data_IF_952774064837
#
_entry.id   IF_952774064837
#
_cell.length_a   1.000
_cell.length_b   1.000
_cell.length_c   1.000
_cell.angle_alpha   90.00
_cell.angle_beta   90.00
_cell.angle_gamma   90.00
#
_symmetry.space_group_name_H-M   'P 1'
#
loop_
_entity.id
_entity.type
_entity.pdbx_description
1 polymer ?
#
# COMPACT_ATOMS: atom_id res chain seq x y z
N UNK A 1 9.77 -3.56 8.23
CA UNK A 1 8.96 -4.12 8.55
C UNK A 1 7.72 -3.42 8.25
N UNK A 2 7.48 -2.28 9.35
CA UNK A 2 6.32 -1.29 9.15
C UNK A 2 6.23 -0.97 8.07
N UNK A 3 7.04 -0.03 7.73
CA UNK A 3 7.46 0.48 6.13
C UNK A 3 7.26 -0.29 4.81
N UNK A 4 7.63 -2.05 5.02
CA UNK A 4 7.26 -2.87 3.89
C UNK A 4 5.37 -2.99 4.10
N UNK A 5 4.74 -2.90 5.08
CA UNK A 5 3.17 -3.02 5.40
C UNK A 5 3.07 -1.91 4.70
N UNK A 6 2.91 -0.42 5.34
CA UNK A 6 2.68 0.52 4.68
C UNK A 6 2.81 0.62 2.90
N UNK A 7 4.01 0.29 2.06
CA UNK A 7 4.30 0.26 0.98
C UNK A 7 3.56 -1.10 0.04
N UNK A 8 2.89 -1.76 0.88
CA UNK A 8 2.23 -3.03 0.45
C UNK A 8 0.85 -2.65 0.25
N UNK A 9 0.21 -1.94 1.47
CA UNK A 9 -1.12 -1.18 1.47
C UNK A 9 -1.27 -0.14 0.62
N UNK A 10 -0.12 0.39 0.31
CA UNK A 10 -0.11 1.83 -1.02
C UNK A 10 -0.43 1.16 -2.39
N UNK A 11 0.19 0.02 -2.54
CA UNK A 11 0.15 -0.65 -3.52
C UNK A 11 -1.35 -1.60 -3.97
N UNK A 12 -1.77 -2.27 -2.93
CA UNK A 12 -2.94 -2.64 -2.80
C UNK A 12 -4.17 -1.99 -3.35
N UNK A 13 -4.11 -0.43 -2.83
CA UNK A 13 -4.72 0.66 -3.29
C UNK A 13 -4.66 1.32 -4.69
N UNK A 14 -3.45 2.04 -5.11
CA UNK A 14 -3.02 1.88 -6.39
C UNK A 14 -3.10 1.01 -7.66
N UNK A 15 -3.10 -0.28 -7.40
CA UNK A 15 -3.31 -2.06 -7.95
C UNK A 15 -4.80 -1.95 -8.23
N UNK A 16 -5.72 -2.06 -7.17
CA UNK A 16 -7.21 -1.95 -7.58
C UNK A 16 -7.94 -1.24 -7.00
N UNK A 17 -7.47 0.50 -7.51
CA UNK A 17 -8.13 1.54 -7.62
C UNK A 17 -9.57 1.44 -8.12
N UNK A 18 -9.83 0.76 -9.58
CA UNK A 18 -10.93 0.62 -10.02
C UNK A 18 -12.12 -0.25 -9.25
N UNK A 19 -11.55 -0.96 -8.56
CA UNK A 19 -12.69 -1.78 -7.82
C UNK A 19 -12.32 -1.77 -6.12
N UNK A 20 -11.51 -1.10 -5.25
CA UNK A 20 -11.10 -1.43 -4.02
C UNK A 20 -12.22 -0.47 -3.00
N UNK A 21 -12.90 0.81 -3.75
CA UNK A 21 -13.96 1.27 -3.27
C UNK A 21 -15.23 0.60 -2.44
N UNK A 22 -15.38 -0.84 -3.58
CA UNK A 22 -16.76 -1.57 -3.44
C UNK A 22 -16.63 -2.32 -2.27
N UNK A 23 -15.45 -2.29 -1.70
CA UNK A 23 -14.91 -3.19 -0.56
C UNK A 23 -14.83 -3.08 0.64
N UNK A 24 -15.04 -1.59 0.75
CA UNK A 24 -15.61 -1.39 2.31
C UNK A 24 -16.60 -2.20 3.28
N UNK A 25 -17.56 -2.37 2.58
CA UNK A 25 -18.63 -3.35 3.28
C UNK A 25 -18.51 -5.03 3.49
N UNK A 26 -17.46 -5.51 2.90
CA UNK A 26 -17.00 -6.66 2.84
C UNK A 26 -16.62 -7.18 4.38
N UNK A 27 -16.33 -6.51 4.89
CA UNK A 27 -16.57 -7.22 6.44
C UNK A 27 -16.10 -5.60 6.96
N UNK A 28 -16.86 -5.92 8.54
CA UNK A 28 -16.80 -5.08 9.75
C UNK A 28 -15.53 -4.16 9.70
N UNK A 29 -14.05 -4.88 9.68
CA UNK A 29 -12.89 -4.91 9.58
C UNK A 29 -12.67 -4.01 8.59
N UNK A 30 -12.29 -4.53 7.40
CA UNK A 30 -12.50 -3.41 6.10
C UNK A 30 -13.38 -2.48 6.34
N UNK A 31 -14.43 -2.00 6.52
CA UNK A 31 -14.99 -0.77 6.90
C UNK A 31 -14.64 -0.09 8.15
N UNK A 32 -13.61 -0.50 8.96
CA UNK A 32 -12.77 0.61 9.70
C UNK A 32 -11.48 0.41 9.23
N UNK A 33 -11.06 0.53 8.23
CA UNK A 33 -9.79 0.96 7.48
C UNK A 33 -10.02 1.59 5.83
N UNK A 34 -10.79 1.33 5.43
CA UNK A 34 -11.15 2.01 3.97
C UNK A 34 -12.78 2.69 4.14
N UNK A 35 -12.51 3.87 3.23
CA UNK A 35 -13.42 4.81 3.37
C UNK A 35 -15.07 4.65 2.62
N UNK A 36 -14.83 3.86 1.73
CA UNK A 36 -15.26 3.63 0.42
C UNK A 36 -14.96 4.47 -0.87
N UNK A 37 -14.43 4.69 -0.76
CA UNK A 37 -13.67 5.75 -2.12
C UNK A 37 -12.50 5.19 -2.85
N UNK A 38 -12.56 5.27 -4.27
CA UNK A 38 -11.34 4.66 -4.79
C UNK A 38 -10.29 5.46 -4.89
N UNK A 39 -10.28 6.86 -4.53
CA UNK A 39 -8.71 7.23 -4.86
C UNK A 39 -8.29 7.60 -3.54
N UNK A 40 -8.92 8.12 -2.09
CA UNK A 40 -8.01 8.00 -0.93
C UNK A 40 -7.89 6.56 -0.49
N UNK A 41 -9.32 5.98 -0.87
CA UNK A 41 -9.59 4.32 -0.36
C UNK A 41 -9.28 3.54 1.01
N UNK A 42 -8.57 4.42 1.98
CA UNK A 42 -8.04 4.56 3.68
C UNK A 42 -8.87 5.44 4.16
N UNK A 43 -9.21 5.26 5.42
CA UNK A 43 -9.05 6.35 5.85
C UNK A 43 -8.52 7.44 6.64
N UNK A 44 -8.92 8.53 6.94
CA UNK A 44 -7.52 9.30 7.14
C UNK A 44 -6.87 8.98 8.05
N UNK A 45 -6.57 8.55 9.33
CA UNK A 45 -6.24 7.89 10.19
C UNK A 45 -5.18 6.82 10.03
N UNK A 46 -5.81 5.99 9.14
CA UNK A 46 -4.93 4.91 8.17
C UNK A 46 -3.85 5.81 7.29
N UNK A 47 -4.18 6.11 6.44
CA UNK A 47 -3.58 6.98 5.36
C UNK A 47 -1.84 7.38 6.12
N UNK A 48 -2.30 8.56 7.12
CA UNK A 48 -1.64 9.25 8.33
C UNK A 48 -0.37 7.87 8.84
N UNK A 49 -0.83 6.96 9.24
CA UNK A 49 -0.09 5.87 10.17
C UNK A 49 0.86 5.35 8.81
N UNK A 50 -0.13 5.15 7.94
CA UNK A 50 0.72 4.30 6.79
C UNK A 50 2.22 5.17 6.42
N UNK A 51 1.91 6.64 6.10
CA UNK A 51 2.75 7.46 5.55
C UNK A 51 4.14 7.45 6.95
N UNK A 52 3.51 7.29 8.41
CA UNK A 52 4.23 7.67 9.28
C UNK A 52 5.42 6.24 9.51
N UNK A 53 4.51 4.93 9.14
CA UNK A 53 5.45 3.84 8.59
C UNK A 53 6.39 3.91 7.54
N UNK A 54 6.14 4.02 6.52
CA UNK A 54 6.69 4.20 5.54
C UNK A 54 8.18 5.04 5.70
N UNK A 55 8.16 6.45 6.42
CA UNK A 55 9.23 7.55 6.07
C UNK A 55 10.35 7.04 7.72
N UNK A 56 10.00 6.17 8.94
CA UNK A 56 9.97 5.81 9.79
C UNK A 56 11.01 4.77 9.20
N UNK A 57 10.21 3.68 8.55
CA UNK A 57 10.90 2.55 8.18
C UNK A 57 11.41 2.63 6.63
N UNK A 58 12.41 2.79 6.34
CA UNK A 58 13.23 2.79 4.85
C UNK A 58 12.89 1.41 3.99
N UNK A 59 12.75 1.85 2.59
CA UNK A 59 13.14 -0.24 2.13
C UNK A 59 14.89 -0.91 2.42
N UNK A 60 14.65 -1.58 2.50
CA UNK A 60 15.82 -2.83 3.13
C UNK A 60 15.91 -3.78 1.70
N UNK A 61 17.12 -4.58 1.94
CA UNK A 61 17.48 -5.45 0.96
C UNK A 61 16.54 -6.31 0.73
N UNK A 62 16.21 -6.65 1.97
CA UNK A 62 15.00 -8.29 1.88
C UNK A 62 14.11 -7.84 1.27
N UNK A 63 13.37 -6.58 1.30
CA UNK A 63 12.45 -6.11 0.53
C UNK A 63 12.39 -6.10 -1.29
N UNK A 64 13.63 -5.41 -1.09
CA UNK A 64 14.32 -5.45 -2.42
C UNK A 64 13.97 -6.53 -3.21
N UNK A 65 14.47 -7.80 -2.12
CA UNK A 65 15.05 -9.32 -3.16
C UNK A 65 13.15 -9.86 -2.67
N UNK A 66 12.29 -9.39 -1.83
CA UNK A 66 11.03 -10.26 -1.54
C UNK A 66 10.29 -9.27 -3.18
N UNK A 67 10.29 -8.29 -3.21
CA UNK A 67 10.03 -7.62 -4.68
C UNK A 67 10.04 -8.35 -5.97
N UNK A 68 11.38 -8.43 -6.51
CA UNK A 68 12.05 -9.31 -7.10
C UNK A 68 12.08 -10.70 -7.93
N UNK A 69 11.86 -11.53 -6.42
CA UNK A 69 11.41 -12.63 -6.57
C UNK A 69 9.45 -12.80 -6.77
N UNK A 70 8.84 -11.81 -6.18
CA UNK A 70 7.47 -11.51 -6.44
C UNK A 70 6.86 -11.47 -8.20
N UNK A 71 8.00 -10.39 -8.78
CA UNK A 71 8.02 -10.31 -9.99
C UNK A 71 8.61 -11.18 -10.97
N UNK A 72 9.28 -12.19 -10.60
CA UNK A 72 9.96 -13.10 -11.08
C UNK A 72 8.56 -14.52 -11.06
N UNK A 73 7.66 -14.65 -10.19
CA UNK A 73 6.77 -15.28 -10.14
C UNK A 73 5.20 -14.46 -10.98
N UNK A 74 4.86 -13.29 -10.73
CA UNK A 74 3.54 -12.82 -10.72
C UNK A 74 3.75 -11.84 -12.12
N UNK A 75 5.28 -11.36 -12.62
CA UNK A 75 5.14 -10.13 -13.53
C UNK A 75 4.86 -8.97 -13.68
N UNK A 76 4.18 -8.52 -12.27
CA UNK A 76 3.87 -7.17 -11.67
C UNK A 76 5.21 -7.19 -10.72
N UNK A 77 5.18 -6.07 -10.17
CA UNK A 77 6.29 -5.06 -9.10
C UNK A 77 5.10 -4.27 -8.49
N UNK A 78 5.63 -3.94 -7.09
CA UNK A 78 5.48 -3.29 -6.27
C UNK A 78 6.16 -1.70 -6.35
N UNK A 79 5.56 -0.78 -7.13
CA UNK A 79 6.29 0.55 -7.47
C UNK A 79 7.06 1.45 -5.85
N UNK A 80 6.70 1.14 -5.21
CA UNK A 80 6.92 1.93 -4.10
C UNK A 80 7.59 1.17 -2.95
N UNK A 81 8.03 0.23 -3.45
CA UNK A 81 9.50 -0.96 -3.11
C UNK A 81 10.49 -0.32 -4.34
N UNK A 82 10.48 -0.33 -5.50
CA UNK A 82 11.73 0.63 -6.33
C UNK A 82 11.52 1.83 -6.09
N UNK A 83 10.48 2.49 -6.47
CA UNK A 83 10.42 4.36 -5.82
C UNK A 83 9.85 4.71 -5.02
N UNK A 84 10.45 4.62 -3.75
CA UNK A 84 9.56 4.76 -2.26
C UNK A 84 9.19 6.32 -2.44
N UNK A 85 9.81 7.39 -3.11
CA UNK A 85 9.41 8.81 -3.26
C UNK A 85 7.97 8.91 -3.70
N UNK A 86 7.78 7.74 -4.67
CA UNK A 86 5.96 7.94 -4.83
C UNK A 86 5.47 7.93 -3.89
N UNK A 87 5.26 7.60 -3.05
CA UNK A 87 4.64 7.10 -1.30
C UNK A 87 4.30 8.73 -1.40
N UNK A 88 5.18 9.87 -0.93
CA UNK A 88 5.27 11.28 -0.74
C UNK A 88 4.14 11.95 -1.88
N UNK A 89 4.40 11.73 -2.96
CA UNK A 89 3.75 12.12 -3.98
C UNK A 89 2.50 11.91 -4.47
N UNK A 90 2.01 10.80 -3.62
CA UNK A 90 0.58 10.15 -4.46
C UNK A 90 -0.40 10.21 -2.75
N UNK A 91 0.32 10.14 -2.03
CA UNK A 91 -0.56 9.74 -0.43
C UNK A 91 -0.52 11.35 0.28
#
# INVERSE_FOLDING_TARGET
>A
FKGDFARAYFYMATRYENVIGSWQNNTTYSNAVLNGSSNQVFESWVVTMLLKWHNEDPVSQLELDRNQAAYEHQGNRNPFVDHPEFVEMIW
#
